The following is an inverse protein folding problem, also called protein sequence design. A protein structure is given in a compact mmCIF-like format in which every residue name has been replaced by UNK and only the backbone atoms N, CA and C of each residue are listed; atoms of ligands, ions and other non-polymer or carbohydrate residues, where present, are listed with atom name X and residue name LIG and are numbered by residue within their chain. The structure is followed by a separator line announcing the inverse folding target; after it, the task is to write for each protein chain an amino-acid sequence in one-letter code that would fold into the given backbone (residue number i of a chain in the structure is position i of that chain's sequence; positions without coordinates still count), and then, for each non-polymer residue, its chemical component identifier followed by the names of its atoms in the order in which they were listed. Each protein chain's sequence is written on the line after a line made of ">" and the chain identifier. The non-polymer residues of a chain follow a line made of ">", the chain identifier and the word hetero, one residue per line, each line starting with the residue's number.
data_IF_036222894767
#
_entry.id   IF_036222894767
#
_cell.length_a   1.000
_cell.length_b   1.000
_cell.length_c   1.000
_cell.angle_alpha   90.00
_cell.angle_beta   90.00
_cell.angle_gamma   90.00
#
_symmetry.space_group_name_H-M   'P 1'
#
loop_
_entity.id
_entity.type
_entity.pdbx_description
1 polymer ?
#
# COMPACT_ATOMS: atom_id res chain seq x y z
N UNK A 1 14.59 13.27 -18.35
CA UNK A 1 13.25 13.56 -18.37
C UNK A 1 12.76 14.15 -17.28
N UNK A 2 11.78 15.56 -17.48
CA UNK A 2 11.16 16.38 -16.57
C UNK A 2 10.61 15.75 -15.16
N UNK A 3 10.77 16.54 -13.96
CA UNK A 3 10.19 16.19 -12.79
C UNK A 3 8.39 16.00 -12.99
N UNK A 4 8.22 16.29 -13.33
CA UNK A 4 6.72 16.20 -13.99
C UNK A 4 6.11 14.89 -15.08
N UNK A 5 6.95 14.84 -15.63
CA UNK A 5 6.24 13.45 -16.69
C UNK A 5 6.63 12.23 -15.42
N UNK A 6 7.43 11.98 -14.52
CA UNK A 6 7.65 10.80 -12.97
C UNK A 6 6.33 10.83 -12.38
N UNK A 7 5.39 12.04 -12.58
CA UNK A 7 4.55 11.70 -11.27
C UNK A 7 2.97 11.62 -12.55
N UNK A 8 2.97 12.02 -13.64
CA UNK A 8 1.91 11.81 -14.76
C UNK A 8 1.98 10.12 -14.89
N UNK A 9 0.83 9.53 -14.54
CA UNK A 9 -0.18 8.62 -14.24
C UNK A 9 0.43 7.63 -15.68
N UNK A 10 -0.66 8.13 -16.69
CA UNK A 10 -0.82 7.91 -17.82
C UNK A 10 0.65 8.06 -18.45
N UNK A 11 1.70 8.57 -18.27
CA UNK A 11 3.26 7.89 -18.65
C UNK A 11 4.58 7.03 -17.78
N UNK A 12 3.88 6.98 -16.66
CA UNK A 12 4.51 6.36 -15.43
C UNK A 12 4.00 5.02 -14.80
N UNK A 13 2.48 5.48 -14.97
CA UNK A 13 1.90 4.23 -14.18
C UNK A 13 1.64 3.20 -15.07
N UNK A 14 1.36 1.53 -14.10
CA UNK A 14 1.08 0.54 -15.09
C UNK A 14 -0.69 0.41 -15.82
N UNK A 15 -0.62 1.59 -16.78
CA UNK A 15 -2.03 1.57 -17.46
C UNK A 15 -2.35 0.77 -18.73
N UNK A 16 -1.12 -0.55 -18.82
CA UNK A 16 -1.97 -1.83 -19.32
C UNK A 16 -1.94 -2.71 -18.64
N UNK A 17 -2.20 -2.49 -17.30
CA UNK A 17 -3.43 -3.63 -16.27
C UNK A 17 -4.42 -3.48 -16.44
N UNK A 18 -5.01 -4.11 -17.53
CA UNK A 18 -6.44 -4.40 -17.23
C UNK A 18 -7.32 -5.44 -17.26
N UNK A 19 -6.23 -6.35 -16.88
CA UNK A 19 -6.86 -7.75 -16.07
C UNK A 19 -6.96 -8.03 -14.44
N UNK A 20 -7.71 -7.40 -13.63
CA UNK A 20 -7.49 -7.65 -12.48
C UNK A 20 -7.62 -8.71 -12.02
N UNK A 21 -6.67 -9.06 -11.27
CA UNK A 21 -5.94 -10.67 -10.44
C UNK A 21 -5.59 -10.37 -9.71
N UNK A 22 -6.54 -10.69 -8.14
CA UNK A 22 -5.77 -10.16 -7.25
C UNK A 22 -4.70 -11.38 -6.21
N UNK A 23 -4.93 -12.61 -7.30
CA UNK A 23 -3.88 -13.67 -7.13
C UNK A 23 -2.68 -13.68 -7.29
N UNK A 24 -2.61 -12.92 -8.59
CA UNK A 24 -1.28 -12.67 -8.84
C UNK A 24 -0.69 -11.88 -8.05
N UNK A 25 0.80 -12.02 -7.45
CA UNK A 25 1.59 -11.79 -6.88
C UNK A 25 1.97 -10.13 -7.55
N UNK A 26 2.46 -10.51 -8.72
CA UNK A 26 2.96 -9.43 -9.85
C UNK A 26 1.46 -8.23 -9.53
N UNK A 27 0.28 -8.42 -10.36
CA UNK A 27 -0.50 -7.84 -9.92
C UNK A 27 -0.69 -6.70 -8.91
N UNK A 28 -0.96 -7.69 -7.43
CA UNK A 28 -0.36 -6.89 -6.38
C UNK A 28 0.34 -6.29 -6.29
N UNK A 29 1.24 -6.52 -6.32
CA UNK A 29 2.81 -5.57 -6.26
C UNK A 29 2.68 -4.42 -7.07
N UNK A 30 2.53 -4.27 -8.20
CA UNK A 30 1.78 -3.27 -9.02
C UNK A 30 0.67 -2.20 -9.02
N UNK A 31 -0.45 -2.73 -7.92
CA UNK A 31 -1.12 -1.86 -7.27
C UNK A 31 -0.57 -1.19 -5.94
N UNK A 32 0.08 -1.68 -5.30
CA UNK A 32 0.64 -1.10 -4.29
C UNK A 32 2.00 -0.61 -4.81
N UNK A 33 2.67 -0.19 -5.76
CA UNK A 33 3.48 0.05 -6.36
C UNK A 33 3.06 1.58 -6.90
N UNK A 34 2.02 1.65 -7.34
CA UNK A 34 0.94 2.75 -7.49
C UNK A 34 0.30 3.47 -6.66
N UNK A 35 0.08 3.06 -5.68
CA UNK A 35 -0.56 3.62 -4.34
C UNK A 35 0.31 4.41 -3.99
N UNK A 36 1.43 3.51 -3.55
CA UNK A 36 2.79 4.32 -3.03
C UNK A 36 3.31 5.51 -3.62
N UNK A 37 3.23 5.02 -5.11
CA UNK A 37 3.54 6.82 -6.14
C UNK A 37 2.50 7.43 -5.97
N UNK A 38 1.31 7.11 -5.69
CA UNK A 38 0.05 8.05 -5.95
C UNK A 38 0.25 8.75 -4.29
N UNK A 39 1.04 8.54 -3.47
CA UNK A 39 1.29 9.37 -1.97
C UNK A 39 2.29 10.42 -2.03
N UNK A 40 3.52 9.90 -3.05
CA UNK A 40 4.16 10.99 -3.22
C UNK A 40 3.80 11.83 -4.21
N UNK A 41 3.12 11.35 -4.96
CA UNK A 41 2.52 12.68 -6.04
C UNK A 41 1.68 13.72 -5.10
N UNK A 42 0.63 12.77 -4.35
CA UNK A 42 -0.22 13.87 -3.42
C UNK A 42 0.42 14.49 -2.52
N UNK A 43 1.83 14.34 -1.83
CA UNK A 43 2.54 15.23 -1.29
C UNK A 43 3.06 16.36 -2.00
N UNK A 44 3.64 16.08 -3.06
CA UNK A 44 3.90 17.07 -4.72
C UNK A 44 2.69 17.72 -4.57
N UNK A 45 1.45 17.80 -5.20
CA UNK A 45 0.32 18.43 -4.96
C UNK A 45 0.24 19.09 -3.91
N UNK A 46 0.28 18.68 -2.98
CA UNK A 46 -0.06 19.69 -1.48
C UNK A 46 1.15 20.77 -1.24
N UNK A 47 2.36 20.54 -1.19
CA UNK A 47 3.34 22.01 -2.19
C UNK A 47 3.48 22.34 -2.70
N UNK A 48 2.45 22.14 -3.90
CA UNK A 48 2.24 23.29 -4.77
C UNK A 48 0.64 23.50 -4.69
N UNK A 49 0.25 23.47 -3.82
CA UNK A 49 -1.31 23.88 -3.71
C UNK A 49 -2.23 23.55 -4.82
N UNK A 50 -2.55 22.10 -5.32
CA UNK A 50 -3.08 21.74 -6.25
C UNK A 50 -3.84 20.48 -6.01
N UNK A 51 -3.75 20.07 -4.48
CA UNK A 51 -4.65 19.34 -3.86
C UNK A 51 -6.24 19.64 -4.19
N UNK A 52 -7.13 18.70 -4.99
CA UNK A 52 -8.42 19.31 -5.25
C UNK A 52 -8.45 19.65 -6.45
N UNK A 53 -7.71 20.15 -7.11
CA UNK A 53 -7.31 20.95 -7.94
C UNK A 53 -8.03 20.13 -9.54
N UNK A 54 -8.55 20.31 -10.81
CA UNK A 54 -8.27 19.79 -11.99
C UNK A 54 -7.16 19.50 -12.56
N UNK A 55 -5.68 20.41 -11.89
CA UNK A 55 -4.34 19.46 -11.95
C UNK A 55 -3.64 18.72 -11.22
N UNK A 56 -4.34 18.47 -10.32
CA UNK A 56 -3.70 17.46 -9.57
C UNK A 56 -3.44 16.12 -10.08
N UNK A 57 -2.36 15.60 -10.06
CA UNK A 57 -1.80 14.69 -10.37
C UNK A 57 -1.81 13.30 -10.00
N UNK A 58 -2.35 13.15 -8.61
CA UNK A 58 -2.32 12.10 -7.58
C UNK A 58 -3.60 11.04 -7.58
N UNK A 59 -4.62 11.95 -8.38
CA UNK A 59 -6.18 10.79 -7.74
C UNK A 59 -5.58 10.08 -9.18
N UNK A 60 -5.21 9.59 -10.29
CA UNK A 60 -5.14 8.62 -11.25
C UNK A 60 -4.57 7.28 -10.61
N UNK A 61 -3.49 7.73 -9.74
CA UNK A 61 -2.53 6.73 -9.41
C UNK A 61 -3.41 5.92 -8.39
N UNK A 62 -4.51 5.85 -7.87
CA UNK A 62 -5.39 4.90 -7.13
C UNK A 62 -6.75 4.62 -7.78
N UNK A 63 -7.33 5.53 -8.42
CA UNK A 63 -8.59 5.22 -9.09
C UNK A 63 -8.79 4.96 -10.28
N UNK A 64 -7.35 4.37 -10.86
CA UNK A 64 -7.64 3.20 -12.16
C UNK A 64 -7.44 1.27 -11.22
N UNK A 65 -7.35 1.56 -9.75
CA UNK A 65 -7.46 0.50 -9.39
C UNK A 65 -8.58 0.55 -8.38
N UNK A 66 -9.45 1.54 -8.78
CA UNK A 66 -10.87 1.23 -7.87
C UNK A 66 -10.59 1.48 -6.81
N UNK A 67 -9.75 2.72 -5.95
CA UNK A 67 -9.38 2.87 -5.08
C UNK A 67 -9.72 4.38 -4.66
N UNK A 68 -10.39 5.04 -3.83
CA UNK A 68 -10.31 6.18 -3.33
C UNK A 68 -9.76 6.80 -2.22
N UNK A 69 -9.71 7.82 -1.96
CA UNK A 69 -8.66 8.28 -1.00
C UNK A 69 -9.52 8.58 0.41
N UNK A 70 -9.19 7.65 1.44
CA UNK A 70 -10.60 7.46 2.34
C UNK A 70 -9.74 8.91 3.20
N UNK A 71 -8.83 9.06 3.71
CA UNK A 71 -7.63 10.00 4.99
C UNK A 71 -5.97 10.12 4.14
N UNK A 72 -6.03 11.31 4.81
CA UNK A 72 -4.35 11.35 4.79
C UNK A 72 -3.83 11.46 6.19
N UNK A 73 -2.58 11.14 6.13
CA UNK A 73 -1.60 10.90 7.28
C UNK A 73 -0.55 12.32 7.16
N UNK A 74 -1.01 13.35 7.91
CA UNK A 74 -0.30 14.25 8.27
C UNK A 74 0.46 15.01 9.13
N UNK A 75 1.99 15.05 9.26
CA UNK A 75 2.63 15.46 10.09
C UNK A 75 2.07 16.51 10.90
N UNK A 76 2.01 16.45 12.33
CA UNK A 76 1.94 17.66 13.18
C UNK A 76 2.66 18.76 13.05
N UNK A 77 4.23 17.92 13.08
CA UNK A 77 5.63 19.36 13.15
C UNK A 77 5.58 20.09 11.86
N UNK A 78 5.26 19.78 10.94
CA UNK A 78 5.63 20.76 9.31
C UNK A 78 4.45 20.22 8.57
N UNK A 79 3.27 19.83 8.79
CA UNK A 79 2.20 19.43 8.13
C UNK A 79 2.11 18.65 6.56
N UNK A 80 3.73 18.19 6.76
CA UNK A 80 3.85 17.61 5.79
C UNK A 80 2.91 15.64 5.67
N UNK A 81 2.78 15.38 3.73
CA UNK A 81 2.00 14.24 3.79
C UNK A 81 2.60 12.83 3.96
N UNK A 82 2.88 12.65 4.95
CA UNK A 82 3.62 11.13 5.17
C UNK A 82 3.19 9.78 5.03
N UNK A 83 1.59 10.01 4.63
CA UNK A 83 0.69 8.72 4.69
C UNK A 83 -0.56 9.04 3.92
N UNK A 84 -1.58 7.93 3.74
CA UNK A 84 -2.45 7.64 3.07
C UNK A 84 -3.48 6.58 3.49
N UNK A 85 -4.58 6.43 3.54
CA UNK A 85 -5.77 5.58 3.45
C UNK A 85 -6.35 5.31 2.25
N UNK A 86 -6.16 4.87 1.58
CA UNK A 86 -6.73 3.74 0.51
C UNK A 86 -8.42 3.29 0.69
N UNK A 87 -9.63 3.54 0.19
CA UNK A 87 -11.09 2.17 0.60
C UNK A 87 -10.71 1.78 -0.95
N UNK A 88 -11.23 0.75 -0.70
CA UNK A 88 -11.88 0.41 -2.15
C UNK A 88 -13.18 0.30 -2.48
N UNK A 89 -13.66 0.76 -3.89
CA UNK A 89 -14.68 1.16 -4.12
C UNK A 89 -15.94 0.23 -3.83
N UNK A 90 -15.17 -0.65 -4.76
CA UNK A 90 -16.41 -1.95 -4.97
C UNK A 90 -15.86 -3.52 -4.54
N UNK A 91 -16.55 -4.03 -3.27
CA UNK A 91 -16.31 -5.09 -2.88
C UNK A 91 -16.37 -6.32 -3.88
N UNK A 92 -16.72 -6.20 -5.06
CA UNK A 92 -17.01 -7.49 -5.77
C UNK A 92 -15.43 -8.11 -6.15
N UNK A 93 -14.31 -7.30 -5.74
CA UNK A 93 -13.11 -8.06 -5.54
C UNK A 93 -12.72 -9.32 -5.24
N UNK A 94 -12.88 -10.79 -5.40
CA UNK A 94 -12.96 -11.75 -3.93
C UNK A 94 -10.89 -11.32 -3.77
N UNK A 95 -11.36 -11.49 -2.81
CA UNK A 95 -9.85 -11.34 -1.86
C UNK A 95 -8.99 -10.31 -1.77
N UNK A 96 -9.99 -8.55 -1.98
CA UNK A 96 -8.76 -7.61 -2.22
C UNK A 96 -9.46 -6.86 -0.55
N UNK A 97 -8.28 -6.37 -0.52
CA UNK A 97 -7.93 -5.55 1.16
C UNK A 97 -9.63 -4.09 0.64
N UNK A 98 -10.08 -4.03 1.82
CA UNK A 98 -11.02 -3.38 1.98
C UNK A 98 -10.49 -1.82 1.72
N UNK A 99 -9.16 -1.58 2.73
CA UNK A 99 -8.38 -0.37 3.23
C UNK A 99 -7.14 -1.04 2.94
N UNK A 100 -6.18 0.17 2.44
CA UNK A 100 -4.81 0.01 2.13
C UNK A 100 -4.19 1.17 3.05
N UNK A 101 -3.39 1.20 3.90
CA UNK A 101 -2.18 2.58 4.49
C UNK A 101 -1.27 2.22 4.00
N UNK A 102 -0.76 3.26 3.47
CA UNK A 102 0.38 3.49 2.72
C UNK A 102 1.25 4.33 3.05
N UNK A 103 2.14 4.31 3.33
CA UNK A 103 3.64 5.86 4.11
C UNK A 103 4.57 5.86 3.24
N UNK A 104 4.70 7.68 2.63
CA UNK A 104 6.28 7.60 2.40
C UNK A 104 7.61 7.72 3.30
N UNK A 105 7.57 6.17 3.23
CA UNK A 105 9.06 6.18 3.93
C UNK A 105 9.72 4.37 3.52
N UNK A 106 10.61 4.24 3.69
CA UNK A 106 11.03 2.80 4.40
C UNK A 106 10.68 2.46 6.00
N UNK A 107 9.60 1.16 5.72
CA UNK A 107 9.70 0.51 6.39
C UNK A 107 10.72 -0.71 6.34
N UNK A 108 11.63 -0.43 7.51
CA UNK A 108 12.70 -1.77 7.50
C UNK A 108 12.20 -3.20 8.06
N UNK A 109 11.69 -3.96 7.24
CA UNK A 109 11.53 -5.57 7.50
C UNK A 109 10.33 -5.80 8.27
N UNK A 110 9.67 -7.14 6.97
CA UNK A 110 8.34 -7.05 7.14
C UNK A 110 7.93 -8.78 7.48
N UNK A 111 7.00 -9.27 7.65
CA UNK A 111 6.27 -10.71 7.45
C UNK A 111 5.71 -11.28 8.18
N UNK A 112 4.32 -10.54 8.55
CA UNK A 112 3.75 -10.76 9.60
C UNK A 112 1.83 -10.98 9.32
N UNK A 113 1.08 -12.22 9.51
CA UNK A 113 0.08 -12.27 9.08
C UNK A 113 -0.88 -10.99 9.88
N UNK A 114 -2.53 -10.52 9.62
CA UNK A 114 -2.75 -9.93 10.13
C UNK A 114 -2.88 -9.27 11.86
N UNK A 115 -2.42 -10.22 12.15
CA UNK A 115 -2.30 -10.55 13.81
C UNK A 115 -1.40 -9.35 14.35
N UNK A 116 0.19 -9.65 13.57
CA UNK A 116 1.15 -8.82 13.83
C UNK A 116 1.67 -7.94 13.56
N UNK A 117 1.11 -7.69 12.81
CA UNK A 117 1.04 -6.13 11.92
C UNK A 117 0.88 -5.22 12.99
N UNK A 118 0.10 -4.78 13.89
CA UNK A 118 -0.17 -3.66 14.99
C UNK A 118 0.80 -4.26 16.03
N UNK A 119 1.42 -5.39 16.43
CA UNK A 119 2.56 -5.56 17.39
C UNK A 119 4.14 -4.99 16.66
N UNK A 120 3.83 -5.54 15.25
CA UNK A 120 5.48 -5.15 14.65
C UNK A 120 5.69 -3.78 14.26
N UNK A 121 4.03 -2.89 14.40
CA UNK A 121 3.69 -1.38 14.20
C UNK A 121 4.22 -1.16 15.74
N UNK A 122 3.97 -1.20 16.66
CA UNK A 122 4.29 -1.11 18.32
C UNK A 122 5.77 -1.02 18.96
N UNK A 123 6.23 -2.34 18.06
CA UNK A 123 7.88 -2.17 17.84
C UNK A 123 8.61 -1.83 17.32
N UNK A 124 8.53 -1.43 16.31
CA UNK A 124 8.76 -0.08 15.38
C UNK A 124 8.71 0.88 16.45
N UNK A 125 7.82 1.05 17.15
CA UNK A 125 7.18 2.70 17.82
C UNK A 125 8.45 3.03 18.75
N UNK A 126 8.30 1.54 19.52
CA UNK A 126 9.35 1.16 20.58
C UNK A 126 10.66 1.43 20.19
N UNK A 127 11.51 1.25 19.01
CA UNK A 127 12.65 1.47 18.51
C UNK A 127 12.55 2.96 17.98
N UNK A 128 12.06 3.34 17.54
CA UNK A 128 11.52 4.75 16.93
C UNK A 128 10.94 5.91 18.20
N UNK A 129 11.81 5.43 19.50
CA UNK A 129 11.40 6.67 20.35
C UNK A 129 11.05 8.09 19.91
N UNK A 130 9.74 8.31 20.15
CA UNK A 130 9.23 9.86 19.96
C UNK A 130 8.92 10.28 18.52
N UNK A 131 8.28 9.67 17.38
CA UNK A 131 7.76 10.22 16.59
C UNK A 131 6.47 10.10 16.62
N UNK A 132 5.61 11.69 16.79
CA UNK A 132 4.28 11.76 16.55
C UNK A 132 3.57 11.17 14.81
N UNK A 133 3.77 11.03 14.19
CA UNK A 133 3.73 10.25 12.65
C UNK A 133 3.67 8.74 13.11
N UNK A 134 4.11 8.23 14.22
CA UNK A 134 3.93 6.80 14.06
C UNK A 134 2.63 6.29 15.18
N UNK A 135 1.94 7.60 15.92
CA UNK A 135 0.90 6.80 16.88
C UNK A 135 -0.09 7.34 16.00
N UNK A 136 0.11 8.72 15.11
CA UNK A 136 -1.08 8.68 14.45
C UNK A 136 -1.46 7.73 13.59
N UNK A 137 -0.07 6.97 12.72
CA UNK A 137 -0.25 5.80 12.09
C UNK A 137 -1.20 4.74 12.32
N UNK A 138 -0.31 4.47 14.15
CA UNK A 138 -1.30 3.46 14.46
C UNK A 138 -2.51 3.91 15.30
N UNK A 139 -2.86 4.69 15.76
CA UNK A 139 -4.20 4.92 15.62
C UNK A 139 -5.66 4.90 14.71
N UNK A 140 -5.11 5.63 13.64
CA UNK A 140 -5.51 5.18 12.51
C UNK A 140 -6.16 3.80 12.00
N UNK A 141 -5.06 3.07 12.22
CA UNK A 141 -4.84 1.25 11.49
C UNK A 141 -5.33 0.91 12.80
N UNK A 142 -5.81 0.85 13.48
CA UNK A 142 -6.56 0.59 15.42
C UNK A 142 -7.89 0.69 15.08
N UNK A 143 -8.55 1.72 14.67
CA UNK A 143 -9.29 2.70 14.15
C UNK A 143 -10.37 1.42 12.92
N UNK A 144 -9.34 1.43 11.89
CA UNK A 144 -9.56 0.19 10.76
C UNK A 144 -10.08 -0.51 10.75
N UNK A 145 -9.12 -1.49 11.83
CA UNK A 145 -8.71 -2.85 11.90
C UNK A 145 -10.24 -3.35 13.07
N UNK A 146 -10.26 -2.20 13.77
CA UNK A 146 -11.73 -2.68 14.54
C UNK A 146 -12.85 -2.65 13.56
N UNK A 147 -12.88 -1.18 12.51
CA UNK A 147 -14.21 -1.09 11.97
C UNK A 147 -14.52 -2.25 11.03
N UNK A 148 -13.12 -2.60 10.69
CA UNK A 148 -13.23 -3.93 9.11
C UNK A 148 -12.59 -5.14 9.01
N UNK A 149 -12.02 -5.50 10.42
CA UNK A 149 -11.61 -6.52 10.43
C UNK A 149 -9.89 -6.57 9.82
N UNK A 150 -9.24 -6.97 10.62
CA UNK A 150 -7.57 -7.30 10.43
C UNK A 150 -7.37 -7.54 8.42
N UNK A 151 -8.33 -9.00 8.41
CA UNK A 151 -7.99 -9.69 7.32
C UNK A 151 -8.48 -8.23 5.93
N UNK A 152 -9.17 -7.08 6.25
CA UNK A 152 -9.58 -6.46 5.18
C UNK A 152 -8.39 -5.15 5.16
N UNK A 153 -7.36 -4.94 5.90
CA UNK A 153 -6.67 -4.30 6.18
C UNK A 153 -5.11 -4.19 5.60
N UNK A 154 -4.45 -3.58 4.43
CA UNK A 154 -3.29 -3.94 4.31
C UNK A 154 -1.97 -2.82 4.32
N UNK A 155 -0.93 -2.77 4.08
CA UNK A 155 0.24 -1.53 4.77
C UNK A 155 1.15 -1.86 3.59
N UNK A 156 1.62 -0.62 3.34
CA UNK A 156 2.53 -0.72 2.25
C UNK A 156 3.41 0.42 2.41
N UNK A 157 4.57 0.60 1.59
CA UNK A 157 5.94 1.76 1.84
C UNK A 157 6.98 1.56 1.11
N UNK A 158 8.07 2.09 1.10
CA UNK A 158 8.74 1.64 0.39
C UNK A 158 10.41 1.23 0.93
N UNK A 159 9.82 -0.09 0.70
CA UNK A 159 10.74 -0.97 1.37
C UNK A 159 10.45 -2.87 0.93
N UNK A 160 9.35 -2.57 0.04
CA UNK A 160 9.07 -4.35 -0.47
C UNK A 160 9.30 -4.31 -2.03
N UNK A 161 10.56 -4.74 -2.37
CA UNK A 161 11.12 -5.84 -3.50
C UNK A 161 9.87 -7.40 -2.97
N UNK A 162 8.90 -7.32 -3.04
CA UNK A 162 8.13 -8.71 -3.18
C UNK A 162 9.10 -9.73 -3.59
N UNK A 163 10.13 -10.46 -3.32
CA UNK A 163 11.00 -11.95 -3.37
C UNK A 163 10.09 -12.63 -3.05
N UNK A 164 9.74 -13.38 -4.41
CA UNK A 164 8.94 -14.62 -4.57
C UNK A 164 10.05 -16.10 -3.28
N UNK A 165 9.35 -16.30 -2.58
CA UNK A 165 10.01 -17.78 -2.63
C UNK A 165 8.95 -18.70 -3.00
N UNK A 166 9.67 -18.66 -4.26
CA UNK A 166 8.48 -20.48 -4.89
C UNK A 166 9.25 -21.39 -4.30
N UNK A 167 8.13 -21.93 -3.43
CA UNK A 167 8.76 -23.02 -2.97
C UNK A 167 7.96 -24.03 -4.14
N UNK A 168 8.98 -24.68 -5.01
CA UNK A 168 8.99 -25.44 -5.62
C UNK A 168 8.75 -26.95 -5.25
N UNK A 169 7.15 -26.66 -6.25
CA UNK A 169 6.38 -28.18 -5.81
C UNK A 169 7.19 -29.23 -6.74
N UNK A 170 8.21 -29.47 -6.25
CA UNK A 170 8.68 -31.29 -6.34
C UNK A 170 7.53 -32.30 -6.45
N UNK A 171 6.81 -32.66 -7.39
CA UNK A 171 5.69 -34.30 -7.42
C UNK A 171 7.02 -34.57 -7.44
N UNK A 172 7.34 -35.76 -6.09
CA UNK A 172 7.91 -36.77 -6.25
C UNK A 172 7.60 -37.46 -6.66
N UNK A 173 7.77 -38.30 -8.19
CA UNK A 173 7.20 -39.35 -8.75
C UNK A 173 7.87 -39.92 -7.98
N UNK A 174 7.95 -41.07 -7.33
CA UNK A 174 7.96 -42.59 -7.59
C UNK A 174 8.28 -43.46 -6.29
N UNK A 175 7.69 -44.48 -6.78
CA UNK A 175 7.35 -45.96 -6.82
C UNK A 175 7.17 -46.79 -5.38
N UNK A 176 6.33 -47.73 -5.44
CA UNK A 176 6.51 -48.71 -4.74
C UNK A 176 5.21 -49.76 -4.52
N UNK A 177 5.35 -50.10 -5.47
CA UNK A 177 4.68 -51.54 -5.74
C UNK A 177 5.70 -52.64 -5.78
N UNK A 178 5.77 -53.31 -4.37
CA UNK A 178 6.09 -55.07 -5.19
C UNK A 178 5.17 -56.10 -4.06
N UNK A 179 4.13 -56.69 -3.94
CA UNK A 179 4.67 -58.28 -4.97
C UNK A 179 3.07 -59.02 -5.32
#
# INVERSE_FOLDING_TARGET
>A
MSSEGESNFGVSGPSHLTVIDWESTHYRSSVIASLVKGVYVLERDHQQNRVLTPTALAPPWWEFFNFQLNNVLVDAADYSFFGAVFELKSPALIKAPKYVVVFRGTLTEPNTRSRDILLDLKCISNRLHKNSRFKRALDSIETLVEKAGTANVWLAGHSVRVSHSTACWKENDKKGLPT
#
